data_IF_682932570700
#
_entry.id   IF_682932570700
#
_cell.length_a   1.000
_cell.length_b   1.000
_cell.length_c   1.000
_cell.angle_alpha   90.00
_cell.angle_beta   90.00
_cell.angle_gamma   90.00
#
_symmetry.space_group_name_H-M   'P 1'
#
loop_
_entity.id
_entity.type
_entity.pdbx_description
1 polymer ?
#
# COMPACT_ATOMS: atom_id res chain seq x y z
N UNK A 1 22.71 -4.42 5.33
CA UNK A 1 22.15 -5.02 4.02
C UNK A 1 23.14 -5.84 3.62
N UNK A 2 22.26 -7.42 3.16
CA UNK A 2 23.22 -8.01 2.99
C UNK A 2 23.03 -8.06 1.02
N UNK A 3 24.00 -8.32 0.64
CA UNK A 3 24.20 -8.59 -0.90
C UNK A 3 23.46 -9.67 -1.84
N UNK A 4 22.49 -9.13 -2.27
CA UNK A 4 21.42 -10.62 -3.46
C UNK A 4 22.36 -11.16 -3.88
N UNK A 5 23.64 -11.08 -4.53
CA UNK A 5 24.42 -11.87 -5.11
C UNK A 5 24.52 -13.57 -4.16
N UNK A 6 24.06 -14.66 -4.27
CA UNK A 6 23.49 -15.66 -3.91
C UNK A 6 25.41 -16.17 -3.28
N UNK A 7 26.63 -15.79 -4.27
CA UNK A 7 27.64 -16.41 -3.99
C UNK A 7 28.75 -15.34 -3.19
N UNK A 8 27.44 -14.11 -2.62
CA UNK A 8 28.00 -13.26 -1.49
C UNK A 8 27.66 -13.03 -0.36
N UNK A 9 26.17 -14.01 -0.11
CA UNK A 9 25.47 -14.09 1.11
C UNK A 9 26.16 -14.60 2.19
N UNK A 10 27.71 -14.97 1.91
CA UNK A 10 28.14 -15.30 2.99
C UNK A 10 29.63 -14.21 3.76
N UNK A 11 29.60 -13.43 2.79
CA UNK A 11 31.16 -12.88 2.72
C UNK A 11 30.91 -10.88 2.63
N UNK A 12 30.07 -10.19 2.86
CA UNK A 12 29.81 -8.73 3.04
C UNK A 12 28.62 -8.35 3.50
N UNK A 13 28.37 -7.61 4.70
CA UNK A 13 27.23 -6.33 4.13
C UNK A 13 27.85 -5.13 3.05
N UNK A 14 26.94 -5.19 2.57
CA UNK A 14 26.89 -3.71 1.68
C UNK A 14 27.37 -2.45 2.13
N UNK A 15 28.46 -1.73 1.87
CA UNK A 15 28.81 -0.68 2.12
C UNK A 15 27.98 0.90 1.92
N UNK A 16 27.61 1.53 2.44
CA UNK A 16 27.35 2.67 1.61
C UNK A 16 28.26 3.66 0.85
N UNK A 17 28.55 3.67 -0.41
CA UNK A 17 29.15 4.75 -1.06
C UNK A 17 28.64 5.87 -1.05
N UNK A 18 27.32 6.77 -1.32
CA UNK A 18 26.77 7.53 -1.69
C UNK A 18 25.61 7.51 -0.65
N UNK A 19 25.03 8.91 0.03
CA UNK A 19 24.02 8.98 0.64
C UNK A 19 23.55 10.46 0.11
N UNK A 20 22.19 10.24 -0.61
CA UNK A 20 21.69 11.37 -1.45
C UNK A 20 19.83 11.57 -0.31
N UNK A 21 20.00 12.65 -0.09
CA UNK A 21 18.89 13.36 0.85
C UNK A 21 17.74 13.84 -1.06
N UNK A 22 16.48 13.12 -0.15
CA UNK A 22 15.82 13.42 -1.04
C UNK A 22 14.68 13.44 -0.47
N UNK A 23 14.14 14.83 -0.43
CA UNK A 23 12.94 15.49 0.30
C UNK A 23 13.34 14.88 1.99
N UNK A 24 12.19 14.23 2.40
CA UNK A 24 11.41 13.05 3.55
C UNK A 24 12.36 11.83 3.47
N UNK A 25 13.09 11.59 2.34
CA UNK A 25 13.53 10.40 2.21
C UNK A 25 15.31 10.60 2.04
N UNK A 26 15.73 9.46 2.94
CA UNK A 26 17.20 9.35 2.52
C UNK A 26 17.62 8.06 1.61
N UNK A 27 17.67 8.59 0.65
CA UNK A 27 18.68 7.36 -0.69
C UNK A 27 19.82 7.07 -0.55
N UNK A 28 20.27 5.77 -0.25
CA UNK A 28 21.60 5.01 -0.05
C UNK A 28 21.80 4.46 -1.56
N UNK A 29 23.05 4.52 -1.84
CA UNK A 29 23.85 3.90 -2.71
C UNK A 29 25.01 3.03 -1.94
N UNK A 30 24.49 1.83 -2.44
CA UNK A 30 25.04 0.55 -1.41
C UNK A 30 26.18 -0.23 -2.32
N UNK A 31 27.23 -0.38 -1.97
CA UNK A 31 27.73 -1.65 -2.86
C UNK A 31 28.65 -2.75 -2.24
N UNK A 32 28.40 -3.65 -3.12
CA UNK A 32 28.86 -4.98 -2.24
C UNK A 32 30.77 -4.85 -2.48
N UNK A 33 31.33 -5.16 -1.53
CA UNK A 33 32.86 -5.12 -1.92
C UNK A 33 33.42 -6.47 -2.60
N UNK A 34 32.50 -7.62 -2.57
CA UNK A 34 33.07 -8.48 -3.04
C UNK A 34 32.61 -8.71 -4.41
N UNK A 35 31.89 -8.65 -5.16
CA UNK A 35 31.18 -8.39 -6.39
C UNK A 35 30.97 -7.52 -7.01
N UNK A 36 31.09 -6.20 -6.54
CA UNK A 36 30.62 -4.71 -6.94
C UNK A 36 29.00 -4.06 -7.27
N UNK A 37 28.48 -5.27 -6.87
CA UNK A 37 26.88 -5.37 -7.09
C UNK A 37 26.49 -3.96 -6.75
N UNK A 38 25.87 -3.40 -7.41
CA UNK A 38 25.14 -1.88 -7.12
C UNK A 38 24.02 -1.77 -6.34
N UNK A 39 23.33 -1.35 -5.22
CA UNK A 39 22.17 -1.70 -4.17
C UNK A 39 21.47 -0.01 -4.23
N UNK A 40 20.32 0.02 -4.54
CA UNK A 40 19.80 0.98 -4.17
C UNK A 40 18.98 1.06 -2.98
N UNK A 41 19.32 1.78 -1.88
CA UNK A 41 18.15 1.26 -0.92
C UNK A 41 17.44 2.47 -0.19
N UNK A 42 16.49 2.86 -0.28
CA UNK A 42 15.19 4.13 0.42
C UNK A 42 15.00 3.68 1.64
N UNK A 43 15.75 5.09 2.61
CA UNK A 43 15.07 5.09 3.85
C UNK A 43 14.71 6.19 4.06
N UNK A 44 12.82 6.02 5.23
CA UNK A 44 12.37 7.13 5.69
C UNK A 44 13.26 7.08 6.75
N UNK A 45 12.42 8.80 7.27
CA UNK A 45 12.82 9.00 8.87
C UNK A 45 11.13 8.23 9.25
N UNK A 46 11.84 7.69 10.84
CA UNK A 46 11.06 7.19 11.78
C UNK A 46 9.08 8.14 11.54
N UNK A 47 9.52 9.57 11.96
CA UNK A 47 8.52 10.81 11.93
C UNK A 47 7.73 10.62 10.62
N UNK A 48 8.30 10.39 10.05
CA UNK A 48 7.55 10.57 8.14
C UNK A 48 7.02 9.25 8.16
N UNK A 49 7.95 7.96 8.21
CA UNK A 49 6.97 6.62 8.31
C UNK A 49 5.55 6.80 9.23
N UNK A 50 6.09 7.41 10.22
CA UNK A 50 4.64 7.42 11.41
C UNK A 50 3.85 8.22 10.32
N UNK A 51 3.86 8.93 10.28
CA UNK A 51 2.85 10.27 9.84
C UNK A 51 2.54 9.41 8.07
N UNK A 52 2.90 8.99 7.16
CA UNK A 52 2.42 8.10 6.50
C UNK A 52 1.58 7.41 6.76
N UNK A 53 2.28 6.29 7.69
CA UNK A 53 1.43 5.40 8.39
C UNK A 53 0.23 6.05 8.66
N UNK A 54 -0.17 6.98 9.68
CA UNK A 54 -1.69 7.76 10.22
C UNK A 54 -2.31 7.86 9.04
N UNK A 55 -1.84 8.68 8.07
CA UNK A 55 -2.44 9.32 6.82
C UNK A 55 -3.27 8.03 6.17
N UNK A 56 -2.41 7.35 5.85
CA UNK A 56 -3.16 6.14 5.24
C UNK A 56 -4.22 5.18 6.04
N UNK A 57 -4.07 4.81 6.88
CA UNK A 57 -5.28 4.55 7.78
C UNK A 57 -6.11 5.27 7.73
N UNK A 58 -6.23 6.59 7.97
CA UNK A 58 -7.08 7.16 7.94
C UNK A 58 -8.26 7.14 6.87
N UNK A 59 -7.20 7.46 5.42
CA UNK A 59 -7.93 7.45 4.03
C UNK A 59 -8.52 6.03 3.62
N UNK A 60 -7.81 4.71 4.48
CA UNK A 60 -8.37 3.11 4.22
C UNK A 60 -10.27 3.23 5.25
N UNK A 61 -9.93 4.28 6.30
CA UNK A 61 -11.19 4.31 7.33
C UNK A 61 -12.30 4.85 6.62
N UNK A 62 -12.02 6.06 6.11
CA UNK A 62 -12.61 7.08 5.48
C UNK A 62 -13.34 6.71 3.78
N UNK A 63 -12.83 5.18 3.26
CA UNK A 63 -13.17 4.56 1.86
C UNK A 63 -13.76 3.28 2.17
N UNK A 64 -13.88 2.98 3.68
CA UNK A 64 -14.58 1.75 4.05
C UNK A 64 -16.28 2.42 4.65
N UNK A 65 -15.92 3.69 4.88
CA UNK A 65 -17.19 4.61 5.39
C UNK A 65 -18.32 4.54 3.94
N UNK A 66 -17.45 5.33 3.23
CA UNK A 66 -18.27 5.36 1.94
C UNK A 66 -18.84 3.72 1.39
N UNK A 67 -17.65 2.84 1.65
CA UNK A 67 -18.12 1.56 0.73
C UNK A 67 -19.17 1.04 1.33
N UNK A 68 -19.41 1.26 2.98
CA UNK A 68 -20.38 0.56 4.06
C UNK A 68 -21.76 1.31 3.38
N UNK A 69 -21.49 2.85 3.02
CA UNK A 69 -22.81 3.77 3.00
C UNK A 69 -23.27 3.26 1.08
N UNK A 70 -22.38 2.95 0.81
CA UNK A 70 -23.08 2.52 -1.13
C UNK A 70 -23.43 1.43 -0.75
N UNK A 71 -22.94 0.25 -0.01
CA UNK A 71 -23.64 -1.36 0.20
C UNK A 71 -25.04 -0.52 0.64
N UNK A 72 -25.40 -0.15 1.74
CA UNK A 72 -26.31 -0.44 2.14
C UNK A 72 -27.59 0.41 0.94
N UNK A 73 -27.10 1.78 0.52
CA UNK A 73 -27.92 1.70 -0.58
C UNK A 73 -28.44 1.17 -1.95
N UNK A 74 -27.38 0.55 -2.21
CA UNK A 74 -27.72 -0.99 -2.77
C UNK A 74 -29.02 -2.04 -2.35
N UNK A 75 -28.35 -2.39 -0.83
CA UNK A 75 -29.48 -2.97 -0.39
C UNK A 75 -30.82 -2.66 -0.52
N UNK A 76 -30.89 -1.21 0.26
CA UNK A 76 -31.89 -0.67 0.13
C UNK A 76 -32.55 -0.63 -1.15
N UNK A 77 -32.11 -0.34 -2.21
CA UNK A 77 -32.35 -0.73 -4.00
C UNK A 77 -33.11 -1.78 -4.18
N UNK A 78 -32.45 -2.77 -4.60
CA UNK A 78 -32.50 -3.96 -4.38
C UNK A 78 -33.61 -4.27 -3.80
N UNK A 79 -33.94 -4.14 -2.32
CA UNK A 79 -35.26 -4.20 -1.85
C UNK A 79 -36.23 -3.50 -2.50
N UNK A 80 -36.54 -2.34 -2.77
CA UNK A 80 -37.38 -1.41 -2.88
C UNK A 80 -37.86 -2.17 -4.41
N UNK A 81 -36.70 -2.64 -5.27
CA UNK A 81 -37.36 -3.04 -6.36
C UNK A 81 -38.44 -4.49 -6.73
N UNK A 82 -37.25 -5.35 -5.75
CA UNK A 82 -38.15 -6.76 -5.17
C UNK A 82 -39.76 -6.50 -4.80
N UNK A 83 -40.15 -4.87 -3.94
CA UNK A 83 -41.32 -4.97 -3.58
C UNK A 83 -41.80 -4.54 -4.66
N UNK A 84 -41.72 -3.68 -5.89
CA UNK A 84 -41.76 -2.95 -7.29
C UNK A 84 -42.35 -4.38 -7.78
N UNK A 85 -41.62 -5.93 -8.09
CA UNK A 85 -41.83 -6.45 -8.74
C UNK A 85 -43.01 -7.54 -8.33
N UNK A 86 -43.03 -7.71 -6.99
CA UNK A 86 -44.20 -7.93 -6.31
C UNK A 86 -45.40 -7.56 -6.45
N UNK A 87 -45.79 -6.55 -6.68
CA UNK A 87 -46.38 -5.53 -6.76
C UNK A 87 -47.11 -5.89 -8.17
N UNK A 88 -46.02 -4.89 -9.52
CA UNK A 88 -46.72 -5.15 -10.32
C UNK A 88 -46.39 -6.33 -11.15
N UNK A 89 -45.84 -7.06 -10.90
CA UNK A 89 -45.58 -9.12 -11.53
C UNK A 89 -47.04 -10.03 -10.78
N UNK A 90 -47.74 -9.43 -9.69
CA UNK A 90 -48.87 -9.75 -9.57
C UNK A 90 -50.05 -9.90 -10.51
N UNK A 91 -50.32 -8.46 -11.75
CA UNK A 91 -50.55 -8.69 -12.39
C UNK A 91 -51.06 -9.39 -13.71
N UNK A 92 -50.13 -10.61 -13.68
CA UNK A 92 -50.21 -11.42 -15.05
C UNK A 92 -50.34 -12.61 -14.98
N UNK A 93 -52.42 -12.25 -14.38
CA UNK A 93 -52.88 -13.92 -15.11
C UNK A 93 -54.02 -13.35 -15.67
#
# INVERSE_FOLDING_TARGET
>A
MKCPNPKCKKKGDLQTKRTIAAGRTVQRERHCPVCGERCMTIEMFSEDFNQNRRDNEYKLNELRGKLSETTDKLESLTFHFQQIFKICGAGKK
#
